data_IF_053248605048
#
_entry.id   IF_053248605048
#
_cell.length_a   1.000
_cell.length_b   1.000
_cell.length_c   1.000
_cell.angle_alpha   90.00
_cell.angle_beta   90.00
_cell.angle_gamma   90.00
#
_symmetry.space_group_name_H-M   'P 1'
#
loop_
_entity.id
_entity.type
_entity.pdbx_description
1 polymer ?
#
# COMPACT_ATOMS: atom_id res chain seq x y z
N UNK A 1 -27.24 -32.56 37.90
CA UNK A 1 -27.14 -33.84 38.01
C UNK A 1 -25.66 -33.84 37.33
N UNK A 2 -24.79 -34.50 38.01
CA UNK A 2 -22.94 -34.14 37.72
C UNK A 2 -23.14 -34.82 36.46
N UNK A 3 -22.47 -34.36 35.24
CA UNK A 3 -21.43 -35.05 34.73
C UNK A 3 -20.58 -33.68 34.15
N UNK A 4 -19.38 -33.26 33.96
CA UNK A 4 -17.93 -33.90 34.29
C UNK A 4 -17.49 -34.22 32.61
N UNK A 5 -16.07 -34.00 32.21
CA UNK A 5 -15.17 -34.07 30.97
C UNK A 5 -15.47 -33.39 29.94
N UNK A 6 -14.81 -32.91 28.93
CA UNK A 6 -13.34 -32.37 29.38
C UNK A 6 -13.07 -31.21 28.17
N UNK A 7 -12.19 -30.60 28.60
CA UNK A 7 -11.47 -29.48 28.04
C UNK A 7 -10.54 -30.13 26.17
N UNK A 8 -10.54 -29.43 25.11
CA UNK A 8 -9.69 -29.90 24.35
C UNK A 8 -8.73 -28.22 24.21
N UNK A 9 -8.00 -28.23 25.55
CA UNK A 9 -6.73 -27.91 25.30
C UNK A 9 -5.87 -28.66 25.69
N UNK A 10 -5.48 -29.58 24.89
CA UNK A 10 -4.13 -29.68 24.38
C UNK A 10 -3.11 -29.49 23.27
N UNK A 11 -3.47 -28.82 22.47
CA UNK A 11 -2.37 -28.82 21.48
C UNK A 11 -1.55 -28.22 21.09
N UNK A 12 -2.08 -27.00 21.43
CA UNK A 12 -0.71 -25.61 21.59
C UNK A 12 0.68 -26.01 22.21
N UNK A 13 0.01 -25.91 23.44
CA UNK A 13 1.00 -26.10 24.83
C UNK A 13 1.93 -27.36 23.97
N UNK A 14 1.91 -28.50 23.64
CA UNK A 14 2.86 -29.54 23.22
C UNK A 14 3.77 -29.37 22.10
N UNK A 15 3.23 -28.56 21.39
CA UNK A 15 4.16 -27.59 20.16
C UNK A 15 5.53 -26.84 20.75
N UNK A 16 5.21 -26.05 21.77
CA UNK A 16 6.33 -24.84 22.42
C UNK A 16 7.23 -26.31 23.24
N UNK A 17 6.88 -27.23 23.66
CA UNK A 17 7.91 -28.20 24.43
C UNK A 17 8.64 -28.93 23.37
N UNK A 18 8.22 -29.13 22.71
CA UNK A 18 8.86 -29.80 21.59
C UNK A 18 10.30 -28.82 20.55
N UNK A 19 9.99 -28.15 20.76
CA UNK A 19 11.10 -27.07 20.22
C UNK A 19 12.37 -26.36 21.03
N UNK A 20 12.34 -27.43 22.26
CA UNK A 20 13.77 -26.83 22.98
C UNK A 20 14.24 -27.66 23.61
N UNK A 21 14.30 -28.84 23.03
CA UNK A 21 14.68 -30.88 23.03
C UNK A 21 15.60 -31.19 22.00
N UNK A 22 16.72 -30.42 21.84
CA UNK A 22 17.82 -31.27 20.71
C UNK A 22 18.97 -31.10 21.92
N UNK A 23 19.41 -31.83 22.47
CA UNK A 23 20.93 -32.26 23.28
C UNK A 23 20.56 -32.43 24.92
N UNK A 24 19.93 -33.10 25.30
CA UNK A 24 19.38 -33.86 26.65
C UNK A 24 19.64 -35.48 26.36
N UNK A 25 21.27 -36.04 25.57
CA UNK A 25 21.36 -37.10 25.73
C UNK A 25 23.02 -37.21 25.17
N UNK A 26 23.74 -36.31 25.59
CA UNK A 26 25.40 -36.82 25.95
C UNK A 26 25.86 -35.60 27.10
N UNK A 27 25.65 -35.68 28.17
CA UNK A 27 26.73 -35.31 29.08
C UNK A 27 27.91 -36.65 29.29
N UNK A 28 29.02 -35.40 28.53
CA UNK A 28 30.33 -35.46 29.03
C UNK A 28 30.76 -34.23 29.89
N UNK A 29 31.08 -34.70 30.93
CA UNK A 29 31.64 -33.39 31.72
C UNK A 29 32.85 -33.00 31.44
N UNK A 30 32.87 -31.59 31.34
CA UNK A 30 34.27 -30.66 31.34
C UNK A 30 33.64 -29.41 31.58
N UNK A 31 34.21 -29.09 32.27
CA UNK A 31 34.46 -27.66 33.98
C UNK A 31 34.63 -26.45 33.52
N UNK A 32 33.52 -26.26 34.15
CA UNK A 32 32.90 -24.29 34.04
C UNK A 32 31.35 -24.27 34.60
N UNK A 33 30.88 -24.98 35.53
CA UNK A 33 30.04 -24.73 36.85
C UNK A 33 29.11 -23.33 36.50
N UNK A 34 28.40 -23.40 35.61
CA UNK A 34 27.03 -22.56 35.26
C UNK A 34 26.22 -23.27 36.71
N UNK A 35 26.23 -22.51 37.68
CA UNK A 35 25.06 -22.87 38.84
C UNK A 35 24.30 -23.34 38.17
N UNK A 36 23.62 -24.62 38.55
CA UNK A 36 22.52 -25.13 37.69
C UNK A 36 20.98 -24.69 39.17
N UNK A 37 21.70 -24.40 40.22
CA UNK A 37 20.86 -23.93 40.86
C UNK A 37 20.53 -22.20 40.53
N UNK A 38 20.89 -21.46 39.41
CA UNK A 38 20.59 -20.27 39.36
C UNK A 38 20.05 -20.52 37.71
N UNK A 39 19.89 -21.48 37.05
CA UNK A 39 19.19 -21.92 36.10
C UNK A 39 18.04 -22.14 36.83
N UNK A 40 17.96 -22.54 37.23
CA UNK A 40 16.44 -23.05 38.29
C UNK A 40 16.25 -21.80 38.40
N UNK A 41 16.50 -21.00 39.07
CA UNK A 41 16.03 -19.77 39.57
C UNK A 41 15.31 -18.45 38.81
N UNK A 42 15.73 -18.95 37.39
CA UNK A 42 15.87 -18.37 35.91
C UNK A 42 14.40 -18.68 35.39
N UNK A 43 14.22 -20.09 35.23
CA UNK A 43 13.32 -20.60 34.63
C UNK A 43 12.46 -20.40 35.96
N UNK A 44 12.20 -20.53 36.93
CA UNK A 44 11.25 -19.76 38.14
C UNK A 44 10.69 -18.63 38.29
N UNK A 45 12.13 -17.45 37.52
CA UNK A 45 11.45 -15.91 37.22
C UNK A 45 10.72 -15.96 35.81
N UNK A 46 11.12 -16.75 34.69
CA UNK A 46 10.06 -16.40 33.75
C UNK A 46 8.84 -17.72 33.91
N UNK A 47 8.67 -18.13 34.41
CA UNK A 47 7.38 -19.11 34.95
C UNK A 47 6.72 -18.06 35.67
N UNK A 48 6.94 -17.33 36.29
CA UNK A 48 6.25 -16.61 37.45
C UNK A 48 5.48 -15.07 36.21
N UNK A 49 6.90 -15.17 35.43
CA UNK A 49 5.97 -13.76 34.73
C UNK A 49 4.60 -14.37 33.71
N UNK A 50 5.48 -15.36 33.30
CA UNK A 50 3.55 -16.35 32.29
C UNK A 50 2.53 -16.45 33.49
N UNK A 51 2.56 -16.91 34.27
CA UNK A 51 1.31 -17.00 35.16
C UNK A 51 1.14 -16.06 35.42
N UNK A 52 1.83 -14.73 36.12
CA UNK A 52 1.09 -13.45 36.61
C UNK A 52 0.55 -12.91 35.02
N UNK A 53 0.91 -12.63 33.71
CA UNK A 53 0.55 -13.15 32.97
C UNK A 53 -0.67 -13.59 32.20
N UNK A 54 -0.88 -14.66 32.62
CA UNK A 54 -2.24 -15.54 32.81
C UNK A 54 -3.02 -14.94 33.42
N UNK A 55 -2.61 -14.45 34.72
CA UNK A 55 -3.49 -14.10 35.77
C UNK A 55 -4.22 -13.03 35.44
N UNK A 56 -3.35 -11.77 35.26
CA UNK A 56 -3.71 -10.80 34.64
C UNK A 56 -4.80 -10.40 32.98
N UNK A 57 -4.64 -11.25 32.34
CA UNK A 57 -5.52 -11.75 31.13
C UNK A 57 -6.86 -12.42 31.52
N UNK A 58 -7.18 -12.95 32.84
CA UNK A 58 -8.70 -13.81 33.72
C UNK A 58 -8.65 -12.11 33.95
N UNK A 59 -8.13 -12.03 34.61
CA UNK A 59 -8.92 -10.19 35.41
C UNK A 59 -9.45 -9.53 34.62
N UNK A 60 -8.64 -8.92 33.43
CA UNK A 60 -9.32 -8.38 32.51
C UNK A 60 -10.70 -8.72 31.59
N UNK A 61 -10.46 -10.09 31.22
CA UNK A 61 -11.68 -10.66 30.67
C UNK A 61 -12.97 -10.76 31.71
N UNK A 62 -12.76 -11.05 33.02
CA UNK A 62 -14.14 -11.08 33.94
C UNK A 62 -14.66 -9.24 33.45
N UNK A 63 -13.33 -8.36 34.07
CA UNK A 63 -13.77 -6.87 33.75
C UNK A 63 -14.73 -6.27 32.61
N UNK A 64 -14.04 -6.81 31.55
CA UNK A 64 -15.03 -6.63 29.88
C UNK A 64 -16.05 -7.10 29.81
N UNK A 65 -16.11 -8.65 30.35
CA UNK A 65 -17.35 -9.32 30.42
C UNK A 65 -18.26 -8.28 31.43
N UNK A 66 -18.10 -7.86 32.49
CA UNK A 66 -19.17 -7.23 33.39
C UNK A 66 -19.36 -5.12 32.84
N UNK A 67 -18.41 -5.01 31.71
CA UNK A 67 -18.76 -3.81 31.02
C UNK A 67 -19.63 -3.85 30.09
N UNK A 68 -19.64 -5.16 29.10
CA UNK A 68 -20.32 -5.44 27.96
C UNK A 68 -22.12 -5.97 28.57
N UNK A 69 -21.85 -6.61 29.81
CA UNK A 69 -23.34 -6.77 30.07
C UNK A 69 -23.84 -5.56 30.82
N UNK A 70 -23.53 -4.51 31.23
CA UNK A 70 -24.13 -3.20 31.41
C UNK A 70 -24.56 -2.37 30.46
N UNK A 71 -23.63 -2.33 29.16
CA UNK A 71 -24.26 -1.65 28.18
C UNK A 71 -25.14 -2.27 27.13
N UNK A 72 -25.64 -3.66 27.13
CA UNK A 72 -26.37 -4.34 26.21
C UNK A 72 -25.82 -4.42 24.84
N UNK A 73 -24.53 -4.43 25.16
CA UNK A 73 -23.94 -4.40 23.87
C UNK A 73 -23.07 -5.90 23.81
N UNK A 74 -23.91 -7.35 23.89
CA UNK A 74 -22.81 -8.55 24.01
C UNK A 74 -22.39 -8.99 22.57
N UNK A 75 -23.01 -8.57 21.39
CA UNK A 75 -22.17 -9.04 19.93
C UNK A 75 -20.94 -8.26 20.42
N UNK A 76 -20.58 -7.14 20.34
CA UNK A 76 -18.79 -6.85 20.87
C UNK A 76 -18.34 -7.73 21.41
N UNK A 77 -19.10 -8.27 22.64
CA UNK A 77 -17.94 -9.50 23.26
C UNK A 77 -17.72 -10.50 22.22
N UNK A 78 -18.69 -10.79 21.75
CA UNK A 78 -18.35 -12.63 20.62
C UNK A 78 -17.95 -12.24 19.55
N UNK A 79 -17.12 -10.97 19.36
CA UNK A 79 -16.99 -10.76 17.86
C UNK A 79 -15.35 -10.21 17.97
N UNK A 80 -14.70 -10.73 19.25
CA UNK A 80 -12.83 -10.84 19.61
C UNK A 80 -12.77 -11.64 20.02
N UNK A 81 -11.74 -12.45 19.49
CA UNK A 81 -10.80 -13.33 19.96
C UNK A 81 -10.43 -13.41 21.15
N UNK A 82 -10.61 -14.72 22.05
CA UNK A 82 -10.50 -14.79 23.66
C UNK A 82 -11.04 -13.41 24.38
N UNK A 83 -12.35 -12.83 23.79
CA UNK A 83 -13.25 -11.96 24.89
C UNK A 83 -12.20 -10.87 25.60
N UNK A 84 -11.03 -10.14 25.00
CA UNK A 84 -11.08 -9.14 25.16
C UNK A 84 -10.46 -8.01 24.05
N UNK A 85 -10.69 -6.52 24.65
CA UNK A 85 -10.46 -5.97 23.41
C UNK A 85 -8.96 -6.07 22.51
N UNK A 86 -9.20 -5.61 21.08
CA UNK A 86 -8.54 -5.67 19.84
C UNK A 86 -7.63 -4.93 20.59
N UNK A 87 -6.48 -5.76 20.40
CA UNK A 87 -5.04 -5.49 20.95
C UNK A 87 -4.51 -6.15 21.94
N UNK A 88 -5.27 -5.89 22.98
CA UNK A 88 -4.70 -6.62 24.23
C UNK A 88 -3.62 -7.49 24.52
N UNK A 89 -4.25 -8.26 23.75
CA UNK A 89 -3.30 -10.02 23.74
C UNK A 89 -1.90 -9.87 23.20
N UNK A 90 -1.91 -8.67 22.23
CA UNK A 90 -0.85 -8.05 21.15
C UNK A 90 0.63 -7.70 22.26
N UNK A 91 -0.32 -6.41 22.87
CA UNK A 91 0.46 -5.70 23.70
C UNK A 91 1.21 -6.69 25.01
N UNK A 92 0.45 -7.44 25.12
CA UNK A 92 0.81 -8.44 26.48
C UNK A 92 1.65 -9.61 25.59
N UNK A 93 1.82 -10.03 24.59
CA UNK A 93 2.80 -11.00 24.17
C UNK A 93 4.03 -9.88 23.89
N UNK A 94 3.88 -8.53 23.44
CA UNK A 94 5.16 -7.41 22.89
C UNK A 94 5.91 -7.73 24.38
N UNK A 95 4.84 -7.17 25.57
CA UNK A 95 5.64 -6.74 26.77
C UNK A 95 5.98 -8.40 27.80
N UNK A 96 5.29 -9.39 27.22
CA UNK A 96 6.32 -10.27 27.30
C UNK A 96 7.65 -10.69 26.63
N UNK A 97 7.76 -10.50 25.74
CA UNK A 97 9.27 -10.46 24.61
C UNK A 97 10.03 -9.42 25.39
N UNK A 98 10.16 -8.34 25.46
CA UNK A 98 10.87 -7.49 26.03
C UNK A 98 11.05 -7.52 27.19
N UNK A 99 10.18 -8.05 28.27
CA UNK A 99 10.59 -8.41 29.67
C UNK A 99 11.53 -9.95 29.76
N UNK A 100 11.49 -10.79 28.86
CA UNK A 100 11.94 -12.38 28.94
C UNK A 100 13.34 -11.47 28.08
N UNK A 101 13.32 -10.61 27.14
CA UNK A 101 14.67 -10.44 26.19
C UNK A 101 15.52 -9.68 27.22
N UNK A 102 15.16 -8.51 28.22
CA UNK A 102 15.71 -7.82 28.99
C UNK A 102 16.40 -8.37 30.36
N UNK A 103 15.30 -9.65 30.67
CA UNK A 103 16.08 -10.91 31.51
C UNK A 103 17.11 -11.37 31.03
N UNK A 104 17.57 -12.51 29.92
CA UNK A 104 18.22 -12.75 29.52
C UNK A 104 19.64 -11.79 28.89
N UNK A 105 19.04 -10.58 29.19
CA UNK A 105 20.43 -9.47 28.61
C UNK A 105 20.98 -8.79 29.91
N UNK A 106 20.31 -9.26 31.41
CA UNK A 106 20.53 -9.00 32.37
C UNK A 106 21.36 -10.10 33.08
N UNK A 107 20.67 -11.40 32.52
CA UNK A 107 21.84 -12.58 32.77
C UNK A 107 22.95 -12.53 32.16
N UNK A 108 22.88 -12.28 30.67
CA UNK A 108 24.37 -11.99 30.16
C UNK A 108 25.26 -11.52 30.59
N UNK A 109 24.78 -10.07 31.07
CA UNK A 109 25.49 -8.93 31.85
C UNK A 109 26.07 -9.50 32.98
N UNK A 110 25.88 -10.38 33.69
CA UNK A 110 26.29 -11.11 35.09
C UNK A 110 27.33 -12.25 34.82
N UNK A 111 27.02 -12.86 33.55
CA UNK A 111 27.22 -14.06 33.09
C UNK A 111 28.86 -14.21 32.20
N UNK A 112 29.05 -13.36 31.43
CA UNK A 112 29.79 -13.02 30.62
C UNK A 112 30.72 -11.61 30.65
N UNK A 113 31.99 -11.77 31.01
CA UNK A 113 32.98 -10.59 30.74
C UNK A 113 33.50 -9.97 29.79
N UNK A 114 32.72 -10.48 28.81
CA UNK A 114 32.80 -10.00 27.35
C UNK A 114 31.37 -8.83 26.88
N UNK A 115 31.74 -7.68 26.62
CA UNK A 115 30.61 -7.33 26.40
C UNK A 115 30.44 -6.79 24.97
N UNK A 116 29.39 -8.09 24.37
CA UNK A 116 28.71 -7.80 23.05
C UNK A 116 27.65 -8.65 23.50
N UNK A 117 26.21 -8.08 23.20
CA UNK A 117 24.96 -8.34 23.30
C UNK A 117 24.80 -9.33 21.77
N UNK A 118 24.63 -10.40 22.26
CA UNK A 118 24.14 -11.24 20.72
C UNK A 118 23.70 -10.44 19.54
N UNK A 119 24.10 -10.03 18.45
CA UNK A 119 23.60 -9.35 17.35
C UNK A 119 21.84 -9.90 16.91
N UNK A 120 21.78 -11.12 17.23
CA UNK A 120 20.38 -11.71 17.16
C UNK A 120 19.39 -11.15 18.13
N UNK A 121 19.92 -11.00 18.88
CA UNK A 121 18.83 -10.46 20.08
C UNK A 121 18.25 -8.65 20.13
N UNK A 122 19.70 -8.21 19.54
CA UNK A 122 19.08 -6.59 18.76
C UNK A 122 18.43 -6.65 18.01
N UNK A 123 18.33 -7.55 16.97
CA UNK A 123 17.58 -8.10 15.90
C UNK A 123 16.17 -8.34 15.98
N UNK A 124 15.95 -8.99 17.03
CA UNK A 124 14.71 -9.38 18.10
C UNK A 124 14.14 -8.51 18.32
N UNK A 125 14.69 -7.33 19.24
CA UNK A 125 14.16 -6.93 19.46
C UNK A 125 14.08 -5.40 19.05
N UNK A 126 14.48 -4.90 17.72
CA UNK A 126 14.19 -4.34 17.15
C UNK A 126 13.27 -4.45 16.08
N UNK A 127 12.80 -5.57 15.81
CA UNK A 127 11.56 -6.31 15.25
C UNK A 127 10.43 -6.08 15.71
N UNK A 128 10.77 -6.34 17.24
CA UNK A 128 9.53 -6.46 17.72
C UNK A 128 9.23 -4.48 18.70
N UNK A 129 10.14 -4.17 18.56
CA UNK A 129 9.93 -2.82 18.40
C UNK A 129 9.48 -1.56 17.09
N UNK A 130 9.65 -2.21 16.14
CA UNK A 130 8.82 -1.92 14.80
C UNK A 130 7.30 -2.12 14.74
N UNK A 131 7.26 -3.52 14.76
CA UNK A 131 5.77 -4.46 14.74
C UNK A 131 5.18 -3.47 15.89
N UNK A 132 5.47 -3.48 16.98
CA UNK A 132 4.71 -2.58 17.96
C UNK A 132 4.41 -0.79 17.86
N UNK A 133 5.50 0.24 17.25
CA UNK A 133 5.73 1.15 16.87
C UNK A 133 4.59 0.98 15.55
N UNK A 134 4.50 0.70 14.29
CA UNK A 134 4.04 0.49 13.04
C UNK A 134 2.55 0.80 13.17
N UNK A 135 2.21 -0.54 14.07
CA UNK A 135 1.02 -0.31 14.49
C UNK A 135 0.35 0.55 15.82
N UNK A 136 0.53 1.50 16.17
CA UNK A 136 0.00 2.80 17.11
C UNK A 136 0.09 3.84 15.55
N UNK A 137 1.09 3.78 14.86
CA UNK A 137 1.01 4.38 13.62
C UNK A 137 -0.14 4.31 12.73
N UNK A 138 -0.72 3.13 12.86
CA UNK A 138 -2.05 2.43 12.13
C UNK A 138 -3.39 3.22 12.62
N UNK A 139 -3.36 3.60 13.65
CA UNK A 139 -4.19 3.99 14.26
C UNK A 139 -4.34 5.95 13.52
N UNK A 140 -3.25 6.61 12.75
CA UNK A 140 -3.44 7.63 12.40
C UNK A 140 -2.17 8.03 10.98
N UNK A 141 -3.31 6.87 10.16
CA UNK A 141 -2.75 7.29 8.55
C UNK A 141 -1.71 6.69 8.07
N UNK A 142 -0.50 6.39 8.75
CA UNK A 142 1.34 6.02 7.98
C UNK A 142 1.28 5.17 7.41
N UNK A 143 0.47 4.03 7.26
CA UNK A 143 0.77 2.76 6.63
C UNK A 143 1.32 2.65 5.49
N UNK A 144 0.86 3.75 4.76
CA UNK A 144 1.41 3.24 3.34
C UNK A 144 2.88 4.60 3.38
N UNK A 145 2.97 4.98 3.62
CA UNK A 145 4.51 5.52 3.78
C UNK A 145 5.90 4.97 4.18
N UNK A 146 5.11 3.85 5.80
CA UNK A 146 6.43 2.98 6.49
C UNK A 146 6.14 1.93 6.05
N UNK A 147 5.28 1.16 5.18
CA UNK A 147 5.49 0.05 4.31
C UNK A 147 6.11 0.54 3.03
N UNK A 148 6.23 1.57 2.41
CA UNK A 148 7.01 1.86 1.40
C UNK A 148 8.62 1.94 1.74
N UNK A 149 8.38 2.52 2.77
CA UNK A 149 9.81 2.93 3.28
C UNK A 149 10.86 1.58 3.65
N UNK A 150 9.72 1.09 4.58
CA UNK A 150 10.27 -0.48 4.93
C UNK A 150 11.00 -1.40 3.67
N UNK A 151 9.89 -1.48 2.19
CA UNK A 151 9.92 -2.14 1.58
C UNK A 151 11.03 -1.45 0.27
N UNK A 152 11.28 -0.22 0.48
CA UNK A 152 12.23 0.27 -0.36
C UNK A 152 13.80 0.05 0.07
N UNK A 153 13.84 0.37 1.64
CA UNK A 153 14.96 0.07 2.38
C UNK A 153 15.10 -1.78 2.51
N UNK A 154 14.36 -2.57 2.71
CA UNK A 154 14.46 -3.88 2.79
C UNK A 154 14.57 -4.15 0.95
N UNK A 155 14.54 -4.01 -0.11
CA UNK A 155 15.17 -3.61 -1.67
C UNK A 155 16.59 -3.14 -1.59
N UNK A 156 16.68 -1.92 -0.73
CA UNK A 156 17.99 -1.38 -1.17
C UNK A 156 18.92 -2.00 -0.66
N UNK A 157 18.68 -2.63 0.78
CA UNK A 157 19.41 -3.51 1.52
C UNK A 157 19.93 -4.75 1.10
N UNK A 158 18.56 -5.66 -0.05
CA UNK A 158 19.08 -6.92 -0.53
C UNK A 158 19.55 -6.46 -2.02
N UNK A 159 19.62 -5.44 -2.74
CA UNK A 159 20.41 -4.76 -3.48
C UNK A 159 22.00 -4.72 -3.40
N UNK A 160 22.05 -3.88 -2.33
CA UNK A 160 23.39 -3.49 -1.49
C UNK A 160 24.40 -5.12 -1.61
N UNK A 161 23.56 -6.51 -0.67
CA UNK A 161 23.83 -7.88 -0.46
C UNK A 161 24.35 -8.26 -2.08
N UNK A 162 22.98 -8.23 -3.18
CA UNK A 162 23.89 -8.51 -4.31
C UNK A 162 24.88 -8.09 -4.97
N UNK A 163 25.00 -6.37 -4.92
CA UNK A 163 26.21 -6.07 -5.61
C UNK A 163 27.54 -6.41 -5.24
N UNK A 164 27.21 -6.76 -3.96
CA UNK A 164 29.04 -7.46 -3.37
C UNK A 164 29.47 -8.75 -3.86
N UNK A 165 28.91 -9.08 -4.35
CA UNK A 165 29.04 -10.88 -5.03
C UNK A 165 28.65 -10.91 -6.61
N UNK A 166 28.06 -10.52 -6.92
CA UNK A 166 27.85 -10.54 -7.93
C UNK A 166 28.39 -9.96 -9.72
N UNK A 167 29.19 -10.27 -10.19
CA UNK A 167 29.85 -9.92 -11.81
C UNK A 167 29.16 -9.10 -12.28
N UNK A 168 29.96 -7.84 -12.97
CA UNK A 168 28.99 -6.84 -13.16
C UNK A 168 28.28 -7.48 -14.86
N UNK A 169 28.74 -8.36 -15.29
CA UNK A 169 27.28 -9.26 -16.50
C UNK A 169 26.48 -9.42 -15.72
N UNK A 170 26.54 -10.36 -14.44
CA UNK A 170 25.12 -10.84 -14.07
C UNK A 170 24.73 -9.98 -12.58
N UNK A 171 24.96 -8.79 -12.89
CA UNK A 171 24.28 -7.35 -12.52
C UNK A 171 24.03 -6.90 -14.23
N UNK A 172 24.05 -6.93 -14.99
CA UNK A 172 23.37 -6.47 -16.07
C UNK A 172 21.95 -7.22 -16.81
N UNK A 173 22.51 -8.80 -16.40
CA UNK A 173 21.71 -10.14 -16.69
C UNK A 173 20.24 -9.96 -15.36
N UNK A 174 20.34 -9.78 -14.72
CA UNK A 174 19.53 -9.52 -13.45
C UNK A 174 18.50 -7.76 -13.88
N UNK A 175 19.30 -6.70 -14.20
CA UNK A 175 18.49 -5.78 -14.43
C UNK A 175 17.98 -6.00 -15.78
N UNK A 176 18.11 -6.28 -16.75
CA UNK A 176 17.81 -6.86 -17.79
C UNK A 176 16.41 -7.67 -17.65
N UNK A 177 16.66 -8.78 -16.86
CA UNK A 177 15.88 -9.54 -16.44
C UNK A 177 14.38 -8.88 -15.86
N UNK A 178 14.65 -8.41 -14.74
CA UNK A 178 13.52 -7.25 -14.26
C UNK A 178 12.80 -6.50 -15.25
N UNK A 179 13.74 -5.34 -16.22
CA UNK A 179 13.25 -4.85 -16.61
C UNK A 179 12.25 -5.31 -18.12
N UNK A 180 13.18 -6.62 -18.48
CA UNK A 180 11.90 -7.34 -19.08
C UNK A 180 10.27 -7.67 -18.54
N UNK A 181 10.64 -8.41 -17.29
CA UNK A 181 9.33 -8.60 -16.60
C UNK A 181 8.47 -7.68 -16.49
N UNK A 182 9.05 -6.40 -16.19
CA UNK A 182 8.25 -5.15 -16.19
C UNK A 182 7.71 -4.68 -17.54
N UNK A 183 8.66 -5.24 -18.14
CA UNK A 183 7.64 -4.95 -20.03
C UNK A 183 7.10 -5.70 -20.21
N UNK A 184 7.19 -7.19 -20.38
CA UNK A 184 5.92 -8.36 -19.79
C UNK A 184 4.71 -8.21 -19.86
N UNK A 185 5.36 -7.28 -18.48
CA UNK A 185 3.50 -7.05 -17.81
C UNK A 185 3.22 -5.79 -17.98
N UNK A 186 3.64 -4.59 -18.29
CA UNK A 186 3.25 -3.40 -18.62
C UNK A 186 2.43 -3.81 -20.42
N UNK A 187 3.03 -3.85 -21.02
CA UNK A 187 2.65 -5.08 -22.75
C UNK A 187 1.12 -5.20 -22.74
N UNK A 188 0.88 -6.30 -21.77
CA UNK A 188 -0.68 -6.82 -21.78
C UNK A 188 -1.16 -6.12 -21.67
N UNK A 189 -1.19 -4.63 -20.97
CA UNK A 189 -2.65 -3.83 -20.90
C UNK A 189 -2.05 -2.21 -21.58
N UNK A 190 -1.23 -2.43 -22.51
CA UNK A 190 -0.81 -1.02 -23.71
C UNK A 190 -2.04 -1.75 -25.01
N UNK A 191 -2.34 -0.42 -25.47
CA UNK A 191 -3.23 -0.79 -26.53
C UNK A 191 -2.94 -1.07 -27.43
N UNK A 192 -3.27 -1.69 -28.52
CA UNK A 192 -2.77 -2.36 -29.09
C UNK A 192 -1.58 -2.51 -30.39
N UNK A 193 -1.90 -0.90 -30.93
CA UNK A 193 -0.81 -0.21 -31.84
C UNK A 193 0.55 -0.13 -31.11
N UNK A 194 0.50 -0.52 -29.69
CA UNK A 194 2.03 -0.15 -29.22
C UNK A 194 2.59 -1.45 -29.03
N UNK A 195 1.46 -2.63 -28.97
CA UNK A 195 2.21 -3.96 -28.14
C UNK A 195 3.12 -4.74 -29.33
N UNK A 196 3.10 -4.69 -30.71
CA UNK A 196 3.83 -4.91 -31.52
C UNK A 196 5.51 -4.08 -31.33
N UNK A 197 5.32 -3.25 -30.83
CA UNK A 197 6.86 -2.20 -30.91
C UNK A 197 7.72 -2.78 -30.31
N UNK A 198 6.53 -2.78 -28.54
CA UNK A 198 7.56 -2.98 -27.27
C UNK A 198 7.27 -5.03 -27.17
N UNK A 199 6.69 -5.43 -28.07
CA UNK A 199 6.86 -7.11 -28.28
C UNK A 199 7.66 -7.30 -28.45
N UNK A 200 8.76 -6.85 -29.63
CA UNK A 200 9.97 -6.89 -30.45
C UNK A 200 11.15 -6.77 -29.51
N UNK A 201 10.95 -5.85 -28.68
CA UNK A 201 11.97 -5.41 -27.51
C UNK A 201 11.92 -6.59 -26.38
N UNK A 202 10.59 -6.57 -25.88
CA UNK A 202 10.74 -7.91 -25.42
C UNK A 202 11.65 -9.12 -25.75
N UNK A 203 10.98 -9.68 -26.98
CA UNK A 203 11.31 -10.81 -27.89
C UNK A 203 13.34 -10.52 -27.59
N UNK A 204 13.17 -9.35 -28.43
CA UNK A 204 14.97 -8.91 -28.05
C UNK A 204 15.96 -9.29 -26.81
N UNK A 205 14.84 -8.79 -25.66
CA UNK A 205 15.68 -8.76 -24.10
C UNK A 205 15.66 -10.20 -24.19
N UNK A 206 14.58 -11.26 -24.18
CA UNK A 206 14.72 -12.26 -23.29
C UNK A 206 15.70 -13.41 -24.16
N UNK A 207 15.34 -13.08 -25.73
CA UNK A 207 17.12 -13.49 -26.43
C UNK A 207 18.07 -13.76 -26.19
N UNK A 208 18.20 -12.20 -25.66
CA UNK A 208 19.55 -11.97 -25.50
C UNK A 208 20.08 -12.26 -23.78
N UNK A 209 19.40 -12.22 -23.19
CA UNK A 209 19.16 -12.99 -21.92
C UNK A 209 19.79 -14.49 -21.73
N UNK A 210 19.00 -15.04 -22.56
CA UNK A 210 19.34 -16.55 -22.99
C UNK A 210 20.40 -16.80 -23.43
N UNK A 211 20.88 -16.22 -24.59
CA UNK A 211 21.91 -16.35 -25.27
C UNK A 211 22.89 -16.07 -24.21
N UNK A 212 23.24 -15.23 -23.17
CA UNK A 212 24.33 -14.31 -22.14
C UNK A 212 24.16 -15.42 -21.38
N UNK A 213 23.20 -15.97 -21.03
CA UNK A 213 23.26 -17.19 -20.07
C UNK A 213 23.94 -18.50 -20.55
N UNK A 214 24.33 -18.90 -21.78
CA UNK A 214 24.65 -20.10 -22.85
C UNK A 214 25.88 -19.28 -23.09
N UNK A 215 26.57 -18.44 -22.72
CA UNK A 215 27.85 -17.61 -22.96
C UNK A 215 28.47 -17.85 -21.79
N UNK A 216 28.04 -17.22 -20.61
CA UNK A 216 28.59 -17.62 -19.63
C UNK A 216 29.11 -18.97 -18.87
N UNK A 217 27.82 -19.57 -19.43
CA UNK A 217 28.07 -21.24 -18.99
C UNK A 217 29.09 -21.85 -20.45
N UNK A 218 29.51 -20.91 -21.41
CA UNK A 218 30.61 -21.40 -21.96
C UNK A 218 31.94 -20.65 -21.80
N UNK A 219 31.99 -20.26 -21.01
CA UNK A 219 33.44 -19.51 -20.13
C UNK A 219 33.20 -18.36 -21.06
N UNK A 220 32.59 -17.50 -22.00
CA UNK A 220 32.62 -16.58 -22.41
C UNK A 220 32.38 -15.28 -22.03
N UNK A 221 32.78 -14.81 -21.21
CA UNK A 221 32.09 -13.64 -19.91
C UNK A 221 32.31 -12.29 -20.67
N UNK A 222 33.52 -12.07 -21.62
CA UNK A 222 33.50 -11.09 -22.39
C UNK A 222 32.22 -10.59 -23.63
N UNK A 223 31.92 -12.05 -24.09
CA UNK A 223 30.79 -12.04 -25.24
C UNK A 223 29.43 -11.57 -24.85
N UNK A 224 29.40 -12.19 -23.60
CA UNK A 224 28.34 -11.96 -22.47
C UNK A 224 28.17 -10.94 -21.67
N UNK A 225 29.34 -10.17 -21.72
CA UNK A 225 28.79 -8.38 -21.18
C UNK A 225 28.59 -7.77 -22.45
N UNK A 226 29.13 -8.16 -23.88
CA UNK A 226 28.89 -7.03 -25.00
C UNK A 226 27.83 -7.16 -25.33
N UNK A 227 27.44 -8.42 -25.13
CA UNK A 227 25.67 -8.90 -25.81
C UNK A 227 24.84 -7.88 -24.77
N UNK A 228 25.31 -8.15 -23.44
CA UNK A 228 24.22 -7.72 -22.69
C UNK A 228 24.21 -5.74 -22.78
N UNK A 229 25.08 -5.36 -22.86
CA UNK A 229 25.63 -4.06 -22.95
C UNK A 229 24.71 -3.83 -24.32
N UNK A 230 24.90 -4.16 -25.43
CA UNK A 230 23.83 -4.01 -26.58
C UNK A 230 22.44 -4.23 -26.34
N UNK A 231 22.16 -4.77 -25.73
CA UNK A 231 20.96 -5.22 -25.37
C UNK A 231 20.44 -4.25 -24.30
N UNK A 232 20.96 -4.21 -23.39
CA UNK A 232 20.60 -2.97 -22.59
C UNK A 232 20.60 -1.19 -23.61
N UNK A 233 21.31 -1.41 -24.08
CA UNK A 233 21.31 -0.04 -25.34
C UNK A 233 19.85 0.43 -25.88
N UNK A 234 19.85 -0.79 -26.47
CA UNK A 234 18.63 -1.07 -26.99
C UNK A 234 17.49 -0.76 -26.42
N UNK A 235 17.51 -1.30 -25.28
CA UNK A 235 16.62 -0.80 -24.34
C UNK A 235 15.99 0.29 -23.42
N UNK A 236 17.44 0.74 -23.24
CA UNK A 236 17.61 2.03 -22.81
C UNK A 236 17.09 3.33 -24.09
N UNK A 237 17.19 2.72 -25.00
CA UNK A 237 16.68 4.24 -26.33
C UNK A 237 15.66 3.47 -26.63
N UNK A 238 15.02 2.40 -26.17
CA UNK A 238 13.31 1.90 -26.16
C UNK A 238 12.42 2.26 -24.85
N UNK A 239 13.23 3.23 -23.86
CA UNK A 239 12.29 2.81 -22.88
C UNK A 239 10.68 3.15 -22.82
N UNK A 240 9.55 2.68 -22.77
CA UNK A 240 8.38 2.57 -22.74
C UNK A 240 7.78 3.46 -21.96
N UNK A 241 8.12 3.71 -20.50
CA UNK A 241 7.71 4.78 -19.44
C UNK A 241 8.31 5.89 -20.26
N UNK A 242 9.42 5.86 -20.49
CA UNK A 242 10.11 7.20 -20.71
C UNK A 242 9.55 7.98 -22.54
N UNK A 243 9.29 7.07 -23.13
CA UNK A 243 8.34 7.20 -24.32
C UNK A 243 6.72 7.67 -24.28
N UNK A 244 6.60 7.31 -23.25
CA UNK A 244 4.75 7.39 -23.07
C UNK A 244 4.72 8.99 -21.83
N UNK A 245 5.95 8.79 -21.13
CA UNK A 245 5.95 10.64 -20.79
C UNK A 245 6.39 11.86 -21.89
N UNK A 246 7.14 11.34 -22.86
CA UNK A 246 7.26 12.09 -23.66
C UNK A 246 6.37 12.15 -24.85
N UNK A 247 5.25 11.62 -25.01
CA UNK A 247 4.17 11.52 -25.93
C UNK A 247 2.88 12.26 -25.06
N UNK A 248 3.36 11.70 -23.28
CA UNK A 248 2.17 13.05 -22.75
C UNK A 248 2.36 14.21 -22.47
N UNK A 249 3.67 14.86 -22.27
CA UNK A 249 4.17 15.77 -22.06
C UNK A 249 3.32 16.88 -23.00
N UNK A 250 3.68 17.06 -24.23
CA UNK A 250 3.30 17.70 -25.51
C UNK A 250 1.75 17.81 -25.18
N UNK A 251 0.99 16.88 -25.44
CA UNK A 251 -0.50 17.21 -25.09
C UNK A 251 -0.83 17.89 -24.35
N UNK A 252 -0.19 17.66 -22.62
CA UNK A 252 -0.41 18.30 -21.61
C UNK A 252 -0.10 19.57 -21.70
N UNK A 253 0.52 20.18 -22.00
CA UNK A 253 1.66 21.33 -21.81
C UNK A 253 0.40 22.51 -23.05
N UNK A 254 -0.49 21.72 -24.19
CA UNK A 254 -1.09 22.52 -25.14
C UNK A 254 -2.36 22.43 -24.65
N UNK A 255 -2.76 21.97 -23.36
CA UNK A 255 -4.07 21.66 -23.09
C UNK A 255 -4.05 22.66 -21.41
N UNK A 256 -2.88 22.30 -20.62
CA UNK A 256 -2.56 23.32 -19.18
C UNK A 256 -1.71 24.46 -19.22
N UNK A 257 -1.30 25.14 -20.60
CA UNK A 257 -1.08 26.52 -20.61
C UNK A 257 -0.09 26.79 -19.54
N UNK A 258 0.57 26.08 -19.32
CA UNK A 258 1.42 26.75 -18.08
C UNK A 258 0.99 26.66 -16.77
N UNK A 259 -0.05 25.86 -16.36
CA UNK A 259 -1.20 26.39 -15.16
C UNK A 259 -0.53 25.04 -14.18
N UNK A 260 -0.21 23.97 -14.70
CA UNK A 260 0.87 23.31 -13.73
C UNK A 260 1.41 22.20 -14.74
N UNK A 261 3.11 22.70 -14.73
CA UNK A 261 4.13 21.51 -15.38
C UNK A 261 4.20 20.11 -15.50
N UNK A 262 3.91 20.00 -17.00
CA UNK A 262 3.11 18.52 -17.03
C UNK A 262 3.80 17.72 -16.66
N UNK A 263 5.12 17.36 -16.87
CA UNK A 263 6.17 16.38 -16.25
C UNK A 263 5.84 16.05 -14.59
N UNK A 264 5.87 17.25 -14.23
CA UNK A 264 5.35 17.55 -12.50
C UNK A 264 4.31 16.99 -12.36
N UNK A 265 3.41 17.24 -13.03
CA UNK A 265 1.71 16.48 -13.10
C UNK A 265 1.65 15.28 -13.12
N UNK A 266 2.68 14.27 -14.42
CA UNK A 266 2.77 13.05 -14.09
C UNK A 266 3.60 11.96 -12.94
N UNK A 267 4.66 13.01 -12.42
CA UNK A 267 5.38 12.63 -11.55
C UNK A 267 4.57 12.28 -10.18
N UNK A 268 3.52 13.94 -9.76
CA UNK A 268 2.63 14.21 -9.13
C UNK A 268 1.79 12.95 -8.81
N UNK A 269 0.95 12.38 -9.57
CA UNK A 269 -0.18 11.80 -10.19
C UNK A 269 0.73 10.34 -9.39
N UNK A 270 1.27 9.41 -10.09
CA UNK A 270 1.97 8.27 -9.84
C UNK A 270 2.06 8.49 -8.75
N UNK A 271 3.21 9.71 -7.87
CA UNK A 271 3.80 9.43 -6.58
C UNK A 271 2.57 9.62 -5.75
N UNK A 272 1.44 10.08 -5.85
CA UNK A 272 0.24 9.81 -5.35
C UNK A 272 -0.58 8.53 -5.29
N UNK A 273 -0.51 7.53 -6.49
CA UNK A 273 -1.17 6.43 -6.38
C UNK A 273 -0.14 5.76 -6.03
N UNK A 274 1.03 5.64 -5.90
CA UNK A 274 1.95 4.29 -5.63
C UNK A 274 1.75 5.13 -3.44
N UNK A 275 1.96 6.15 -3.06
CA UNK A 275 1.51 6.48 -1.67
C UNK A 275 0.39 5.92 -1.14
N UNK A 276 -0.84 5.31 -1.94
CA UNK A 276 -2.06 5.68 -1.61
C UNK A 276 -1.77 3.78 -1.32
N UNK A 277 -2.51 3.50 -0.31
CA UNK A 277 -2.74 1.77 -0.03
C UNK A 277 -3.61 1.04 -1.17
N UNK A 278 -3.77 0.04 -1.04
CA UNK A 278 -4.35 -0.52 -2.38
C UNK A 278 -6.11 -0.17 -2.45
N UNK A 279 -6.93 -0.22 -1.51
CA UNK A 279 -8.21 0.54 -1.10
C UNK A 279 -7.83 1.65 -2.31
N UNK A 280 -7.46 2.63 -1.20
CA UNK A 280 -7.57 3.99 -1.77
C UNK A 280 -6.91 4.41 -3.26
N UNK A 281 -6.20 3.34 -3.66
CA UNK A 281 -5.22 3.51 -5.29
C UNK A 281 -6.14 3.67 -5.82
N UNK A 282 -7.29 2.20 -5.76
CA UNK A 282 -8.76 2.22 -6.54
C UNK A 282 -9.07 3.10 -6.79
N UNK A 283 -9.47 4.03 -6.00
CA UNK A 283 -10.62 5.06 -5.78
C UNK A 283 -9.45 6.28 -6.83
N UNK A 284 -8.41 6.62 -6.37
CA UNK A 284 -7.47 7.23 -6.83
C UNK A 284 -7.61 7.44 -8.23
N UNK A 285 -7.24 5.87 -8.87
CA UNK A 285 -7.25 5.46 -10.10
C UNK A 285 -8.53 6.00 -10.98
N UNK A 286 -9.92 5.76 -10.18
CA UNK A 286 -11.13 6.13 -11.00
C UNK A 286 -10.69 7.65 -10.79
N UNK A 287 -10.87 8.18 -10.13
CA UNK A 287 -11.02 9.32 -10.16
C UNK A 287 -9.81 10.71 -11.02
N UNK A 288 -8.89 9.88 -11.31
CA UNK A 288 -7.83 10.46 -12.09
C UNK A 288 -7.93 9.87 -13.82
N UNK A 289 -9.25 9.26 -14.17
CA UNK A 289 -9.51 8.15 -15.11
C UNK A 289 -10.40 8.67 -15.51
N UNK A 290 -11.46 9.42 -14.94
CA UNK A 290 -12.81 9.53 -15.36
C UNK A 290 -13.45 8.47 -15.26
N UNK A 291 -13.12 7.36 -14.43
CA UNK A 291 -13.82 5.84 -14.45
C UNK A 291 -14.91 6.09 -13.64
N UNK A 292 -16.22 5.10 -14.24
CA UNK A 292 -17.44 5.09 -13.21
C UNK A 292 -17.45 4.46 -12.03
N UNK A 293 -17.44 5.21 -11.03
CA UNK A 293 -17.97 4.92 -9.73
C UNK A 293 -18.94 4.62 -9.07
N UNK A 294 -19.17 3.22 -8.41
CA UNK A 294 -20.15 2.78 -7.89
C UNK A 294 -20.26 3.19 -6.49
N UNK A 295 -21.57 2.98 -6.26
CA UNK A 295 -22.28 2.87 -4.86
C UNK A 295 -21.24 2.53 -3.75
N UNK A 296 -20.85 1.48 -4.48
CA UNK A 296 -19.68 0.71 -2.86
C UNK A 296 -18.69 1.04 -3.02
N UNK A 297 -18.49 1.98 -3.63
CA UNK A 297 -16.65 2.74 -3.42
C UNK A 297 -17.00 4.08 -2.67
N UNK A 298 -18.62 4.79 -2.77
CA UNK A 298 -18.78 6.34 -1.91
C UNK A 298 -18.86 5.50 -0.46
N UNK A 299 -17.92 6.55 0.51
CA UNK A 299 -18.19 6.28 1.98
C UNK A 299 -19.51 6.43 2.23
N UNK A 300 -20.17 5.92 2.96
CA UNK A 300 -21.15 5.60 4.08
C UNK A 300 -21.04 6.97 4.55
N UNK A 301 -22.16 7.52 4.19
CA UNK A 301 -22.37 9.10 4.63
C UNK A 301 -23.89 9.45 4.86
N UNK A 302 -24.55 10.32 5.38
CA UNK A 302 -25.63 11.10 5.08
C UNK A 302 -25.53 12.45 5.27
N UNK A 303 -26.12 12.75 3.96
CA UNK A 303 -26.44 14.40 4.22
C UNK A 303 -27.16 14.95 4.81
N UNK A 304 -27.06 16.34 5.58
CA UNK A 304 -28.40 17.05 6.12
C UNK A 304 -28.52 18.10 5.04
N UNK A 305 -29.58 18.55 5.10
CA UNK A 305 -30.41 19.41 3.99
C UNK A 305 -29.43 20.76 3.89
N UNK A 306 -28.91 21.43 4.95
CA UNK A 306 -27.45 21.82 4.44
C UNK A 306 -26.66 22.04 3.69
N UNK A 307 -25.74 20.69 3.55
CA UNK A 307 -25.01 19.96 2.68
C UNK A 307 -25.49 19.73 1.99
N UNK A 308 -26.53 19.07 1.45
CA UNK A 308 -27.29 18.80 0.43
C UNK A 308 -27.45 19.92 -0.82
N UNK A 309 -28.03 21.30 0.03
CA UNK A 309 -27.88 22.44 -0.45
C UNK A 309 -26.47 22.65 -1.52
N UNK A 310 -25.67 22.67 -0.49
CA UNK A 310 -24.11 23.33 -1.24
C UNK A 310 -23.70 22.16 -1.71
N UNK A 311 -23.47 21.18 -1.71
CA UNK A 311 -23.73 20.56 -2.87
C UNK A 311 -24.10 20.58 -4.24
N UNK A 312 -25.08 20.98 -4.04
CA UNK A 312 -26.17 20.63 -5.42
C UNK A 312 -26.20 22.34 -5.97
N UNK A 313 -25.86 23.26 -5.17
CA UNK A 313 -25.67 24.15 -5.99
C UNK A 313 -24.44 24.87 -6.33
N UNK A 314 -23.42 24.04 -6.13
CA UNK A 314 -22.01 23.49 -6.24
C UNK A 314 -21.25 23.12 -8.05
N UNK A 315 -22.51 23.27 -8.32
CA UNK A 315 -22.36 22.10 -9.89
C UNK A 315 -23.82 22.64 -10.95
N UNK A 316 -23.16 23.05 -11.83
CA UNK A 316 -24.08 23.57 -12.71
C UNK A 316 -25.47 22.35 -13.59
N UNK A 317 -25.16 21.36 -13.55
CA UNK A 317 -26.11 20.51 -13.86
C UNK A 317 -27.49 19.96 -12.59
N UNK A 318 -26.52 19.92 -11.16
CA UNK A 318 -27.22 20.07 -10.49
C UNK A 318 -28.17 21.18 -9.84
N UNK A 319 -27.33 22.59 -9.87
CA UNK A 319 -28.30 23.23 -9.39
C UNK A 319 -29.27 23.53 -10.72
N UNK A 320 -29.29 23.51 -11.87
CA UNK A 320 -29.96 23.48 -13.16
C UNK A 320 -31.74 22.44 -12.60
N UNK A 321 -31.41 20.94 -12.52
CA UNK A 321 -31.98 20.08 -12.55
C UNK A 321 -32.87 20.33 -10.77
N UNK A 322 -32.17 21.04 -9.67
CA UNK A 322 -33.29 21.01 -8.50
C UNK A 322 -32.79 22.69 -8.24
N UNK A 323 -33.17 23.82 -8.95
CA UNK A 323 -33.97 24.99 -9.41
C UNK A 323 -34.79 25.16 -8.30
N UNK A 324 -36.08 24.81 -8.57
CA UNK A 324 -36.79 25.00 -7.02
C UNK A 324 -36.52 24.80 -6.06
N UNK A 325 -36.10 23.65 -5.73
CA UNK A 325 -35.60 23.30 -4.45
C UNK A 325 -34.65 24.24 -3.85
N UNK A 326 -34.00 24.43 -4.57
CA UNK A 326 -33.03 25.24 -4.38
C UNK A 326 -33.57 27.13 -3.97
N UNK A 327 -34.52 27.41 -4.84
CA UNK A 327 -34.87 29.17 -5.08
C UNK A 327 -35.82 28.60 -3.34
N UNK A 328 -36.70 27.73 -2.84
CA UNK A 328 -37.65 28.00 -2.23
C UNK A 328 -36.62 27.14 -1.12
N UNK A 329 -35.86 26.59 -0.69
CA UNK A 329 -34.85 26.58 0.50
C UNK A 329 -35.17 25.14 1.05
N UNK A 330 -35.89 24.07 0.31
CA UNK A 330 -36.23 23.03 0.74
C UNK A 330 -35.78 22.32 0.87
N UNK A 331 -34.97 22.31 2.06
CA UNK A 331 -33.81 21.48 2.68
C UNK A 331 -33.92 19.92 2.44
N UNK A 332 -35.54 19.75 2.68
CA UNK A 332 -35.86 17.84 3.28
C UNK A 332 -35.63 17.29 2.03
N UNK A 333 -36.06 18.11 0.61
CA UNK A 333 -36.20 17.53 -0.59
C UNK A 333 -34.60 17.30 -1.16
N UNK A 334 -33.62 18.32 -0.61
CA UNK A 334 -32.40 18.19 -0.82
C UNK A 334 -31.87 17.35 -0.30
N UNK A 335 -32.00 16.93 1.09
CA UNK A 335 -31.69 15.92 1.92
C UNK A 335 -32.17 14.37 0.91
N UNK A 336 -33.17 14.28 0.75
CA UNK A 336 -33.56 13.08 0.28
C UNK A 336 -32.91 12.62 -0.85
N UNK A 337 -32.86 13.91 -2.12
CA UNK A 337 -31.47 14.31 -3.04
C UNK A 337 -30.66 13.59 -2.82
N UNK A 338 -29.76 14.15 -1.93
CA UNK A 338 -28.24 14.00 -2.06
C UNK A 338 -28.21 12.42 -1.40
N UNK A 339 -29.17 11.84 -0.49
CA UNK A 339 -29.26 10.88 -0.27
C UNK A 339 -29.46 9.90 -0.91
N UNK A 340 -30.31 9.85 -1.68
CA UNK A 340 -30.38 9.23 -2.77
C UNK A 340 -29.69 8.93 -4.40
N UNK A 341 -28.59 9.76 -4.15
CA UNK A 341 -27.67 9.98 -5.40
C UNK A 341 -26.37 9.04 -4.71
N UNK A 342 -26.52 8.56 -3.05
CA UNK A 342 -25.42 8.13 -2.65
C UNK A 342 -25.89 6.54 -2.21
N UNK A 343 -26.98 5.94 -2.47
CA UNK A 343 -28.11 5.08 -1.78
C UNK A 343 -28.24 4.08 -2.93
N UNK A 344 -28.89 4.82 -4.36
CA UNK A 344 -29.54 4.05 -5.38
C UNK A 344 -28.80 4.19 -6.24
N UNK A 345 -29.00 2.82 -7.17
CA UNK A 345 -28.33 2.91 -8.34
C UNK A 345 -28.75 3.82 -9.61
N UNK A 346 -27.94 3.65 -10.57
CA UNK A 346 -27.85 4.57 -11.51
C UNK A 346 -29.23 4.81 -12.10
N UNK A 347 -29.68 3.34 -12.66
CA UNK A 347 -31.05 3.59 -13.31
C UNK A 347 -32.46 3.42 -12.12
N UNK A 348 -32.54 3.64 -11.23
CA UNK A 348 -33.08 3.86 -9.94
C UNK A 348 -33.08 5.34 -9.79
N UNK A 349 -31.85 6.13 -10.28
CA UNK A 349 -31.68 7.54 -10.30
C UNK A 349 -32.60 7.88 -11.15
N UNK A 350 -32.51 7.60 -12.29
CA UNK A 350 -32.89 8.29 -13.82
C UNK A 350 -34.48 7.82 -13.84
N UNK A 351 -34.69 6.84 -13.03
CA UNK A 351 -36.02 6.41 -12.96
C UNK A 351 -36.76 7.73 -12.15
N UNK A 352 -36.31 8.05 -11.27
CA UNK A 352 -36.92 9.58 -10.13
C UNK A 352 -36.46 11.01 -10.46
N UNK A 353 -35.20 11.35 -11.12
CA UNK A 353 -34.92 12.28 -11.00
C UNK A 353 -34.62 12.47 -12.64
N UNK A 354 -34.43 11.71 -13.53
CA UNK A 354 -34.41 12.00 -15.23
C UNK A 354 -34.94 13.23 -15.60
N UNK A 355 -36.48 12.69 -15.62
CA UNK A 355 -37.11 13.92 -16.20
C UNK A 355 -36.73 15.03 -15.66
N UNK A 356 -35.39 15.61 -14.93
CA UNK A 356 -35.37 16.75 -14.73
C UNK A 356 -33.96 17.38 -15.35
N UNK A 357 -33.50 16.04 -16.27
CA UNK A 357 -32.26 16.30 -17.04
C UNK A 357 -32.94 16.59 -18.78
N UNK A 358 -31.99 18.01 -19.43
CA UNK A 358 -32.13 18.29 -20.84
C UNK A 358 -32.34 16.55 -21.28
N UNK A 359 -30.91 15.70 -20.91
CA UNK A 359 -30.64 14.39 -21.65
C UNK A 359 -30.33 13.39 -20.97
N UNK A 360 -30.20 12.28 -21.23
CA UNK A 360 -29.43 10.75 -20.44
C UNK A 360 -28.15 11.33 -20.40
N UNK A 361 -26.93 11.94 -21.27
CA UNK A 361 -25.87 12.23 -21.29
C UNK A 361 -25.72 13.49 -20.16
N UNK A 362 -26.74 14.58 -20.08
CA UNK A 362 -26.72 15.27 -18.93
C UNK A 362 -26.96 14.92 -17.81
N UNK A 363 -28.01 13.85 -17.70
CA UNK A 363 -28.11 12.79 -16.41
C UNK A 363 -26.66 12.24 -16.02
N UNK A 364 -26.20 11.40 -16.73
CA UNK A 364 -24.94 10.84 -16.94
C UNK A 364 -23.72 11.45 -16.36
N UNK A 365 -23.23 12.34 -16.85
CA UNK A 365 -21.73 13.52 -16.56
C UNK A 365 -22.38 14.10 -14.84
N UNK A 366 -24.16 14.62 -14.63
CA UNK A 366 -24.62 14.97 -13.34
C UNK A 366 -23.87 14.19 -12.22
N UNK A 367 -24.62 12.77 -12.75
CA UNK A 367 -24.04 11.42 -11.77
C UNK A 367 -22.90 11.19 -11.32
N UNK A 368 -21.85 11.05 -12.25
CA UNK A 368 -20.49 11.37 -12.39
C UNK A 368 -19.76 11.88 -11.66
N UNK A 369 -19.99 13.79 -11.86
CA UNK A 369 -19.75 14.67 -11.35
C UNK A 369 -19.82 14.65 -10.17
N UNK A 370 -21.07 14.25 -9.11
CA UNK A 370 -21.70 14.20 -8.16
C UNK A 370 -20.35 13.31 -7.36
N UNK A 371 -20.69 11.94 -7.77
CA UNK A 371 -20.20 11.15 -7.44
C UNK A 371 -17.97 11.25 -7.04
N UNK A 372 -17.65 12.02 -8.28
CA UNK A 372 -16.40 12.39 -7.80
C UNK A 372 -16.00 13.76 -6.99
N UNK A 373 -16.72 14.90 -6.39
CA UNK A 373 -17.01 15.27 -5.94
C UNK A 373 -16.80 14.79 -4.08
N UNK A 374 -17.60 13.78 -4.14
CA UNK A 374 -17.99 12.71 -3.57
C UNK A 374 -15.98 12.05 -2.54
N UNK A 375 -15.67 11.26 -3.83
CA UNK A 375 -14.25 10.79 -3.70
C UNK A 375 -13.20 12.19 -3.70
N UNK A 376 -13.37 12.97 -3.87
CA UNK A 376 -12.39 14.72 -3.53
C UNK A 376 -12.51 14.70 -2.35
N UNK A 377 -13.95 14.70 -1.50
CA UNK A 377 -13.84 14.73 -0.22
C UNK A 377 -13.11 13.91 1.01
N UNK A 378 -13.31 12.26 -0.01
CA UNK A 378 -12.43 11.46 0.87
C UNK A 378 -10.95 11.56 0.56
N UNK A 379 -10.50 11.75 -0.57
CA UNK A 379 -8.91 11.47 -1.08
C UNK A 379 -8.03 12.66 -0.34
N UNK A 380 -8.90 14.38 -0.91
CA UNK A 380 -8.24 15.14 0.06
C UNK A 380 -7.38 15.35 0.77
N UNK A 381 -7.25 14.81 2.39
CA UNK A 381 -6.89 14.67 3.08
C UNK A 381 -5.34 14.05 2.90
N UNK A 382 -6.16 12.67 2.81
CA UNK A 382 -4.31 11.73 1.96
C UNK A 382 -3.65 12.63 1.03
N UNK A 383 -4.50 12.74 -0.19
CA UNK A 383 -3.27 13.41 -1.07
C UNK A 383 -2.76 14.55 0.19
N UNK A 384 -3.50 15.90 0.50
CA UNK A 384 -2.76 16.71 1.52
C UNK A 384 -1.65 16.29 2.18
N UNK A 385 -1.36 15.00 2.85
CA UNK A 385 -0.74 14.47 3.24
C UNK A 385 0.46 13.65 2.74
N UNK A 386 0.21 13.42 1.63
CA UNK A 386 1.30 13.02 0.35
C UNK A 386 1.98 14.38 -0.01
N UNK A 387 1.46 15.38 -0.28
CA UNK A 387 1.86 16.55 -1.39
C UNK A 387 1.14 16.37 -2.59
N UNK A 388 1.03 17.29 -3.04
CA UNK A 388 0.47 17.41 -4.36
C UNK A 388 1.49 18.71 -5.31
N UNK A 389 2.91 18.14 -4.68
CA UNK A 389 4.17 19.00 -6.03
C UNK A 389 3.85 20.17 -6.42
N UNK A 390 4.26 20.68 -7.65
CA UNK A 390 3.58 21.75 -8.51
C UNK A 390 2.23 22.36 -8.66
N UNK A 391 1.31 21.70 -8.40
CA UNK A 391 0.22 21.66 -8.35
C UNK A 391 -0.22 23.19 -7.05
N UNK A 392 0.65 22.87 -5.98
CA UNK A 392 0.30 23.94 -5.16
C UNK A 392 -0.87 23.41 -3.93
N UNK A 393 -1.97 22.71 -4.37
CA UNK A 393 -3.42 22.93 -3.56
C UNK A 393 -3.67 21.14 -4.58
N UNK A 394 -4.42 21.13 -3.74
CA UNK A 394 -5.38 19.70 -4.39
C UNK A 394 -6.28 20.05 -5.38
N UNK A 395 -6.89 21.88 -5.13
CA UNK A 395 -8.09 22.17 -6.09
C UNK A 395 -7.23 22.23 -7.46
N UNK A 396 -6.12 22.93 -7.11
CA UNK A 396 -5.47 22.68 -8.66
C UNK A 396 -4.88 21.77 -9.02
N UNK A 397 -4.44 20.76 -8.35
CA UNK A 397 -4.09 19.44 -8.97
C UNK A 397 -5.55 18.86 -9.49
N UNK A 398 -6.89 18.62 -9.00
CA UNK A 398 -7.34 18.20 -9.57
C UNK A 398 -8.15 18.83 -10.50
N UNK A 399 -8.31 20.20 -10.70
CA UNK A 399 -8.59 21.28 -11.72
C UNK A 399 -7.43 20.63 -12.93
N UNK A 400 -6.48 21.40 -13.23
CA UNK A 400 -5.56 20.28 -14.20
C UNK A 400 -6.19 19.11 -14.72
N UNK A 401 -5.96 17.65 -14.32
CA UNK A 401 -6.52 16.92 -13.90
C UNK A 401 -7.97 16.74 -15.07
N UNK A 402 -8.83 17.59 -14.47
CA UNK A 402 -10.01 17.51 -14.73
C UNK A 402 -10.22 18.49 -16.31
N UNK A 403 -9.32 19.47 -16.63
CA UNK A 403 -8.75 20.45 -17.78
C UNK A 403 -8.24 18.89 -19.02
N UNK A 404 -7.47 18.34 -18.33
CA UNK A 404 -6.87 17.07 -18.93
C UNK A 404 -7.90 16.31 -19.59
N UNK A 405 -8.80 16.28 -19.00
CA UNK A 405 -10.17 15.17 -19.69
C UNK A 405 -11.00 15.83 -20.84
N UNK A 406 -10.38 17.16 -20.86
CA UNK A 406 -11.75 18.01 -21.93
C UNK A 406 -11.17 18.02 -23.17
N UNK A 407 -10.01 17.30 -23.62
CA UNK A 407 -8.88 16.92 -25.17
C UNK A 407 -9.11 15.39 -24.94
N UNK A 408 -9.06 15.09 -26.01
CA UNK A 408 -8.80 13.41 -25.83
C UNK A 408 -7.78 12.59 -26.27
N UNK A 409 -6.72 13.50 -26.87
CA UNK A 409 -5.37 13.35 -26.90
C UNK A 409 -4.86 13.14 -25.14
N UNK A 410 -4.58 14.69 -24.71
CA UNK A 410 -4.57 15.04 -23.61
C UNK A 410 -5.11 13.49 -22.27
N UNK A 411 -6.59 13.28 -22.38
CA UNK A 411 -7.03 12.17 -22.00
C UNK A 411 -6.34 10.76 -22.23
N UNK A 412 -6.69 10.40 -23.31
CA UNK A 412 -5.66 9.35 -23.75
C UNK A 412 -4.34 8.71 -23.52
N UNK A 413 -3.57 9.67 -23.08
CA UNK A 413 -2.04 10.05 -22.95
C UNK A 413 -1.68 9.81 -21.87
N UNK A 414 -2.87 10.51 -20.68
CA UNK A 414 -3.44 9.88 -18.93
C UNK A 414 -3.23 8.33 -18.75
N UNK A 415 -4.76 8.00 -19.94
CA UNK A 415 -4.79 6.98 -19.42
C UNK A 415 -3.92 5.73 -19.95
N UNK A 416 -2.99 6.05 -20.92
CA UNK A 416 -2.03 5.44 -21.23
C UNK A 416 -0.67 5.23 -20.09
N UNK A 417 -0.68 6.35 -19.50
CA UNK A 417 0.65 6.80 -18.03
C UNK A 417 0.34 5.91 -17.33
N UNK A 418 -1.67 5.96 -16.75
CA UNK A 418 -1.63 5.34 -16.30
C UNK A 418 -1.74 4.13 -15.95
N UNK A 419 -2.09 3.19 -17.12
CA UNK A 419 -1.74 1.58 -17.69
C UNK A 419 -0.24 1.26 -17.27
N UNK A 420 0.14 2.44 -17.29
CA UNK A 420 1.88 1.61 -17.24
C UNK A 420 2.14 1.68 -15.54
N UNK A 421 1.98 2.91 -15.29
CA UNK A 421 2.33 2.99 -13.29
C UNK A 421 1.53 1.76 -12.59
N UNK A 422 -0.05 1.42 -13.04
CA UNK A 422 -0.26 -0.02 -12.30
C UNK A 422 -0.26 -1.25 -12.72
N UNK A 423 0.85 -1.17 -14.31
CA UNK A 423 1.64 -2.47 -14.39
C UNK A 423 2.79 -2.50 -13.25
N UNK A 424 3.57 -1.28 -13.35
CA UNK A 424 4.34 -1.22 -12.28
C UNK A 424 4.38 -2.00 -11.47
N UNK A 425 3.23 -1.12 -10.55
CA UNK A 425 2.63 -1.91 -8.96
C UNK A 425 2.20 -3.04 -8.60
N UNK A 426 1.55 -3.03 -9.84
CA UNK A 426 1.03 -4.81 -9.91
C UNK A 426 2.17 -5.85 -9.48
N UNK A 427 3.30 -5.65 -10.49
CA UNK A 427 4.28 -6.41 -10.70
C UNK A 427 5.69 -5.92 -9.40
N UNK A 428 5.35 -5.00 -8.38
CA UNK A 428 6.00 -4.55 -7.29
C UNK A 428 7.14 -3.90 -7.64
N UNK A 429 7.58 -2.71 -8.63
CA UNK A 429 8.33 -2.93 -9.19
C UNK A 429 8.64 -1.23 -8.31
N UNK A 430 9.97 -0.83 -8.12
CA UNK A 430 9.91 0.42 -7.58
C UNK A 430 9.90 1.55 -8.42
N UNK A 431 8.28 1.92 -8.61
CA UNK A 431 7.49 2.92 -9.23
C UNK A 431 8.17 4.42 -8.93
N UNK A 432 8.38 4.91 -8.10
CA UNK A 432 9.30 5.89 -7.31
C UNK A 432 10.71 6.14 -7.74
N UNK A 433 11.59 5.25 -7.69
CA UNK A 433 12.45 5.39 -8.15
C UNK A 433 12.98 5.51 -9.81
N UNK A 434 12.26 4.75 -10.25
CA UNK A 434 11.46 4.69 -11.84
C UNK A 434 11.00 6.36 -12.57
N UNK A 435 10.48 6.85 -11.77
CA UNK A 435 9.94 7.87 -11.83
C UNK A 435 11.04 9.60 -11.68
N UNK A 436 11.41 9.11 -10.84
CA UNK A 436 12.77 9.95 -10.84
C UNK A 436 13.62 9.94 -11.44
N UNK A 437 14.04 8.62 -11.74
CA UNK A 437 14.64 8.18 -13.06
C UNK A 437 14.42 8.83 -14.16
N UNK A 438 13.30 8.92 -14.93
CA UNK A 438 12.65 9.27 -15.94
C UNK A 438 12.77 10.93 -15.39
N UNK A 439 12.39 11.60 -14.34
CA UNK A 439 12.43 13.40 -14.51
C UNK A 439 14.06 13.70 -14.73
N UNK A 440 15.30 12.52 -14.44
CA UNK A 440 16.72 13.13 -14.40
C UNK A 440 16.53 13.18 -16.02
N UNK A 441 16.34 11.96 -16.94
CA UNK A 441 16.48 11.84 -18.51
C UNK A 441 15.74 12.89 -18.80
N UNK A 442 14.69 13.53 -18.44
CA UNK A 442 13.92 14.47 -19.26
C UNK A 442 14.88 15.68 -19.13
N UNK A 443 14.82 16.28 -17.37
CA UNK A 443 15.70 17.36 -17.50
C UNK A 443 17.04 17.62 -18.23
N UNK A 444 17.84 16.62 -18.40
CA UNK A 444 19.39 16.34 -18.98
C UNK A 444 18.84 16.35 -20.64
N UNK A 445 17.92 16.49 -20.98
CA UNK A 445 18.00 16.48 -22.73
C UNK A 445 17.01 17.98 -23.00
N UNK A 446 16.52 18.59 -22.14
CA UNK A 446 15.87 19.60 -21.93
C UNK A 446 17.33 21.46 -21.84
N UNK A 447 18.48 20.77 -21.70
CA UNK A 447 19.26 21.94 -21.63
C UNK A 447 20.34 21.43 -22.76
#
# INVERSE_FOLDING_TARGET
MIINRSAPLPMCVSFIILLTLPGLSHAEEHPGSVNWQLGLVAMAMVMLVVVGAVWYMSDLQKRFYAGAMKTNKLDKFFSVPAGLPQGTIRSILAMMIVVISLFFITLQFFFDREKSVPEGLMTLLSAVVAFYFANRASAQGAEASVALQTKEMQQDLDTARKDKDESDTQKLISKLSKASQVLSAGTRFLPEKYREKYGDIINKVQTGLSTADTLINKKNASGAKDLMEQVFDDFAKNNPVVDAVKRAIPAFEQVLKGSVPALGLLITVATIGVKLGSARYEKWKRRVLFAPITIAQIPPQTFDGITAKILFSSKPLLAAAFQPELQQEDLLTLESAANDFIRIDKDGLWQKYGARFDSEAAFDQCVLQFRQMLMDRELKPYVDSIGVGPAESYQKLMTAIDTLHEDEAAKASLDEFMLIVEGLMREGQPVLQIMEKVQQEMESHAN
#
